data_IF_737390802788
#
_entry.id   IF_737390802788
#
_cell.length_a   1.000
_cell.length_b   1.000
_cell.length_c   1.000
_cell.angle_alpha   90.00
_cell.angle_beta   90.00
_cell.angle_gamma   90.00
#
_symmetry.space_group_name_H-M   'P 1'
#
loop_
_entity.id
_entity.type
_entity.pdbx_description
1 polymer ?
#
# COMPACT_ATOMS: atom_id res chain seq x y z
N UNK A 1 -21.98 22.04 10.34
CA UNK A 1 -20.52 21.01 10.45
C UNK A 1 -20.72 20.87 11.75
N UNK A 2 -21.23 19.74 12.67
CA UNK A 2 -21.45 19.76 13.82
C UNK A 2 -23.32 19.69 13.65
N UNK A 3 -24.11 20.81 14.63
CA UNK A 3 -25.37 20.82 14.57
C UNK A 3 -25.50 21.80 13.67
N UNK A 4 -24.94 22.83 13.11
CA UNK A 4 -25.09 23.67 12.23
C UNK A 4 -25.00 23.40 11.11
N UNK A 5 -26.51 23.95 10.22
CA UNK A 5 -26.48 23.81 8.87
C UNK A 5 -25.93 24.21 7.68
N UNK A 6 -25.04 23.92 6.95
CA UNK A 6 -23.95 25.06 6.12
C UNK A 6 -24.53 25.05 4.76
N UNK A 7 -25.38 25.79 4.33
CA UNK A 7 -25.80 26.42 2.81
C UNK A 7 -25.25 26.63 1.78
N UNK A 8 -24.79 26.31 0.82
CA UNK A 8 -23.39 26.48 0.02
C UNK A 8 -24.30 26.48 -1.47
N UNK A 9 -24.35 27.76 -1.87
CA UNK A 9 -25.14 27.66 -3.41
C UNK A 9 -23.79 27.20 -4.60
N UNK A 10 -24.09 26.53 -6.06
CA UNK A 10 -23.29 25.65 -7.07
C UNK A 10 -22.46 27.51 -7.16
N UNK A 11 -22.95 28.48 -7.04
CA UNK A 11 -22.27 29.85 -7.57
C UNK A 11 -21.23 29.93 -6.18
N UNK A 12 -21.14 30.02 -4.99
CA UNK A 12 -19.84 29.69 -4.33
C UNK A 12 -19.30 28.79 -3.92
N UNK A 13 -19.60 27.63 -4.38
CA UNK A 13 -18.62 26.28 -4.87
C UNK A 13 -17.78 26.65 -6.18
N UNK A 14 -18.24 27.43 -7.14
CA UNK A 14 -17.71 27.57 -7.94
C UNK A 14 -16.52 28.51 -8.25
N UNK A 15 -16.73 29.34 -6.93
CA UNK A 15 -15.64 30.28 -6.76
C UNK A 15 -14.24 30.11 -6.08
N UNK A 16 -15.02 29.35 -5.18
CA UNK A 16 -13.89 28.25 -4.19
C UNK A 16 -13.13 27.68 -4.93
N UNK A 17 -13.44 26.89 -6.00
CA UNK A 17 -13.38 25.88 -7.10
C UNK A 17 -11.86 27.11 -8.17
N UNK A 18 -12.14 28.54 -8.41
CA UNK A 18 -11.89 28.67 -9.92
C UNK A 18 -10.53 29.67 -8.95
N UNK A 19 -9.41 29.10 -8.65
CA UNK A 19 -8.18 29.08 -8.62
C UNK A 19 -7.43 29.87 -9.81
N UNK A 20 -7.44 29.39 -10.84
CA UNK A 20 -6.06 30.05 -12.02
C UNK A 20 -7.18 29.71 -13.18
N UNK A 21 -6.64 30.04 -14.33
CA UNK A 21 -6.44 29.58 -15.50
C UNK A 21 -6.08 27.75 -16.33
N UNK A 22 -6.62 27.50 -17.02
CA UNK A 22 -6.18 25.88 -17.26
C UNK A 22 -4.57 26.23 -17.89
N UNK A 23 -3.82 26.10 -17.30
CA UNK A 23 -2.19 26.39 -17.51
C UNK A 23 -1.19 25.00 -16.87
N UNK A 24 -0.18 24.98 -17.55
CA UNK A 24 0.99 24.02 -16.75
C UNK A 24 2.08 25.28 -16.48
N UNK A 25 1.94 25.38 -15.24
CA UNK A 25 3.23 26.61 -14.74
C UNK A 25 4.38 25.66 -14.41
N UNK A 26 5.34 25.59 -14.71
CA UNK A 26 6.69 25.30 -14.41
C UNK A 26 7.11 25.66 -12.97
N UNK A 27 7.31 24.74 -12.07
CA UNK A 27 7.95 25.41 -10.80
C UNK A 27 9.78 25.08 -10.75
N UNK A 28 10.05 24.57 -11.06
CA UNK A 28 11.41 23.97 -10.73
C UNK A 28 12.07 23.00 -11.72
N UNK A 29 13.37 22.23 -11.76
CA UNK A 29 13.73 20.87 -12.03
C UNK A 29 14.48 20.36 -10.82
N UNK A 30 14.17 19.26 -10.55
CA UNK A 30 14.76 18.16 -9.93
C UNK A 30 15.59 16.92 -11.11
N UNK A 31 16.54 16.55 -10.15
CA UNK A 31 16.86 14.41 -10.88
C UNK A 31 16.06 14.17 -11.03
N UNK A 32 16.47 12.95 -11.70
CA UNK A 32 15.17 12.00 -11.93
C UNK A 32 15.58 10.96 -11.00
N UNK A 33 16.51 10.51 -10.21
CA UNK A 33 16.12 9.91 -8.96
C UNK A 33 15.44 10.36 -8.07
N UNK A 34 15.28 11.65 -7.84
CA UNK A 34 14.71 12.39 -6.90
C UNK A 34 13.13 12.08 -7.19
N UNK A 35 12.45 11.16 -7.95
CA UNK A 35 11.18 10.66 -8.26
C UNK A 35 11.18 8.75 -7.59
N UNK A 36 10.28 8.44 -7.15
CA UNK A 36 9.96 7.47 -6.28
C UNK A 36 9.77 6.61 -7.78
N UNK A 37 10.00 4.95 -7.65
CA UNK A 37 10.20 4.10 -8.47
C UNK A 37 8.43 3.34 -8.45
N UNK A 38 8.09 3.54 -7.40
CA UNK A 38 6.43 3.23 -7.16
C UNK A 38 5.69 3.95 -6.72
N UNK A 39 5.24 5.12 -8.05
CA UNK A 39 4.28 6.32 -7.19
C UNK A 39 3.38 5.68 -8.75
N UNK A 40 1.87 5.93 -8.07
CA UNK A 40 1.01 5.75 -9.10
C UNK A 40 -0.21 6.43 -8.93
N UNK A 41 -0.64 7.61 -9.17
CA UNK A 41 -1.94 8.44 -8.25
C UNK A 41 -3.00 8.56 -9.71
N UNK A 42 -2.59 8.83 -10.90
CA UNK A 42 -3.70 8.71 -12.18
C UNK A 42 -2.69 8.19 -13.32
N UNK A 43 -3.53 7.64 -14.33
CA UNK A 43 -2.79 7.26 -15.50
C UNK A 43 -2.12 8.80 -15.84
N UNK A 44 -0.39 8.41 -16.38
CA UNK A 44 0.32 9.18 -17.17
C UNK A 44 -0.50 9.81 -18.39
N UNK A 45 -0.43 11.45 -18.72
CA UNK A 45 -0.63 11.38 -20.08
C UNK A 45 0.87 12.24 -20.76
N UNK A 46 0.80 11.95 -21.93
CA UNK A 46 1.88 11.99 -23.01
C UNK A 46 1.68 13.79 -23.33
N UNK A 47 2.51 14.65 -23.65
CA UNK A 47 2.98 15.83 -23.54
C UNK A 47 3.81 16.08 -24.80
N UNK A 48 3.04 16.38 -25.92
CA UNK A 48 3.54 17.15 -27.60
C UNK A 48 3.58 18.23 -27.94
N UNK A 49 4.37 19.23 -28.48
CA UNK A 49 4.14 20.24 -28.74
C UNK A 49 3.43 20.33 -29.99
N UNK A 50 2.72 21.71 -30.29
CA UNK A 50 2.54 22.01 -31.07
C UNK A 50 2.65 23.54 -31.83
N UNK A 51 2.45 23.78 -32.39
CA UNK A 51 3.24 25.80 -33.09
C UNK A 51 1.75 26.29 -33.60
N UNK A 52 0.55 25.37 -33.37
CA UNK A 52 -0.95 26.05 -33.94
C UNK A 52 -0.95 27.42 -33.07
N UNK A 53 -1.09 27.48 -32.02
CA UNK A 53 -1.22 28.58 -31.21
C UNK A 53 -0.47 29.41 -30.82
N UNK A 54 1.16 28.78 -31.17
CA UNK A 54 2.53 29.86 -30.29
C UNK A 54 3.24 28.68 -31.38
N UNK A 55 3.65 30.11 -32.49
CA UNK A 55 4.93 30.00 -33.00
C UNK A 55 6.12 29.61 -32.10
N UNK A 56 7.01 28.59 -32.49
CA UNK A 56 8.26 28.15 -32.49
C UNK A 56 8.61 26.85 -30.81
N UNK A 57 7.16 27.00 -30.33
CA UNK A 57 6.63 25.93 -29.23
C UNK A 57 7.79 24.40 -29.21
N UNK A 58 7.49 23.94 -30.59
CA UNK A 58 8.26 23.18 -31.04
C UNK A 58 9.78 23.23 -30.80
N UNK A 59 10.02 24.10 -31.02
CA UNK A 59 11.84 24.46 -31.06
C UNK A 59 12.10 24.56 -29.63
N UNK A 60 11.12 25.10 -28.92
CA UNK A 60 11.83 25.26 -27.28
C UNK A 60 11.01 23.74 -26.57
N UNK A 61 10.22 23.44 -26.99
CA UNK A 61 10.19 21.88 -26.22
C UNK A 61 11.05 20.77 -26.64
N UNK A 62 11.80 20.87 -27.81
CA UNK A 62 12.92 20.13 -28.36
C UNK A 62 13.84 20.40 -27.39
N UNK A 63 14.82 21.71 -27.52
CA UNK A 63 15.56 22.02 -26.54
C UNK A 63 15.57 21.63 -25.22
N UNK A 64 14.08 21.73 -24.41
CA UNK A 64 13.90 21.67 -22.95
C UNK A 64 14.14 19.75 -22.70
N UNK A 65 13.12 19.38 -23.77
CA UNK A 65 13.65 17.69 -23.66
C UNK A 65 14.90 17.53 -23.96
N UNK A 66 15.70 17.94 -24.79
CA UNK A 66 16.84 16.98 -24.83
C UNK A 66 17.83 17.68 -23.51
N UNK A 67 17.49 18.93 -23.28
CA UNK A 67 18.47 19.12 -21.79
C UNK A 67 18.04 18.24 -20.65
N UNK A 68 17.34 17.68 -20.64
CA UNK A 68 16.39 17.20 -19.44
C UNK A 68 17.19 15.89 -19.90
N UNK A 69 16.97 15.22 -20.84
CA UNK A 69 17.64 14.13 -20.81
C UNK A 69 19.18 14.03 -20.67
N UNK A 70 19.75 14.84 -21.57
CA UNK A 70 21.39 15.15 -21.28
C UNK A 70 21.42 15.27 -19.38
N UNK A 71 20.99 15.78 -18.93
CA UNK A 71 21.06 16.40 -17.49
C UNK A 71 20.28 15.39 -16.26
N UNK A 72 19.75 14.31 -16.96
CA UNK A 72 19.08 13.54 -16.22
C UNK A 72 17.95 14.33 -15.42
N UNK A 73 17.47 14.85 -15.76
CA UNK A 73 16.29 16.16 -14.84
C UNK A 73 15.17 15.73 -15.44
N UNK A 74 13.66 15.98 -14.50
CA UNK A 74 12.59 16.44 -14.83
C UNK A 74 12.37 17.11 -14.27
N UNK A 75 10.95 17.99 -15.07
CA UNK A 75 10.33 19.50 -14.64
C UNK A 75 9.38 19.28 -13.65
N UNK A 76 9.41 19.76 -13.05
CA UNK A 76 7.72 19.85 -11.96
C UNK A 76 6.97 21.21 -12.33
N UNK A 77 6.53 20.97 -12.61
CA UNK A 77 5.18 21.85 -12.56
C UNK A 77 3.62 21.53 -12.20
N UNK A 78 3.10 22.80 -12.08
CA UNK A 78 1.60 22.43 -11.34
C UNK A 78 0.18 22.86 -12.63
N UNK A 79 -0.06 21.89 -12.66
CA UNK A 79 -1.21 21.02 -13.95
C UNK A 79 -2.48 21.76 -13.53
N UNK A 80 -2.79 22.44 -14.25
CA UNK A 80 -4.36 22.73 -13.98
C UNK A 80 -4.93 22.13 -15.71
N UNK A 81 -5.90 21.38 -16.04
CA UNK A 81 -6.64 21.01 -17.31
C UNK A 81 -7.92 21.78 -17.44
N UNK A 82 -8.58 21.91 -16.41
CA UNK A 82 -9.47 22.60 -17.11
C UNK A 82 -10.20 23.89 -15.53
N UNK A 83 -10.56 24.89 -16.27
CA UNK A 83 -11.36 26.08 -14.92
C UNK A 83 -12.38 25.26 -14.36
N UNK A 84 -11.66 25.96 -13.04
CA UNK A 84 -12.59 24.95 -11.75
C UNK A 84 -12.00 23.92 -11.27
N UNK A 85 -10.95 23.15 -11.55
CA UNK A 85 -10.25 22.31 -11.27
C UNK A 85 -9.19 22.62 -10.52
N UNK A 86 -8.98 21.42 -9.29
CA UNK A 86 -8.14 21.70 -8.29
C UNK A 86 -6.95 21.10 -8.86
N UNK A 87 -5.79 22.53 -8.90
CA UNK A 87 -4.72 21.78 -9.88
C UNK A 87 -3.43 20.88 -8.82
N UNK A 88 -2.96 20.56 -10.19
CA UNK A 88 -2.22 18.73 -9.16
C UNK A 88 -0.76 19.07 -9.58
N UNK A 89 0.46 18.91 -8.71
CA UNK A 89 1.47 18.78 -9.13
C UNK A 89 1.77 17.67 -10.27
N UNK A 90 2.70 18.12 -11.23
CA UNK A 90 2.66 16.84 -12.05
C UNK A 90 4.64 16.74 -12.60
N UNK A 91 5.03 15.87 -12.63
CA UNK A 91 6.57 15.23 -13.23
C UNK A 91 6.40 15.69 -14.42
N UNK A 92 7.20 16.11 -14.99
CA UNK A 92 7.29 16.16 -16.67
C UNK A 92 8.51 15.07 -17.09
N UNK A 93 8.30 14.12 -17.02
CA UNK A 93 9.50 12.95 -17.38
C UNK A 93 9.87 12.61 -18.63
N UNK A 94 10.89 13.40 -19.38
CA UNK A 94 11.39 13.12 -20.53
C UNK A 94 11.84 11.54 -21.01
N UNK A 95 11.13 11.13 -21.98
CA UNK A 95 11.19 9.95 -22.78
C UNK A 95 11.48 10.11 -24.32
N UNK A 96 12.35 9.08 -24.64
CA UNK A 96 12.83 8.45 -25.80
C UNK A 96 12.30 7.22 -26.31
N UNK A 97 12.08 7.58 -27.63
CA UNK A 97 11.80 6.17 -28.56
C UNK A 97 12.68 5.51 -28.53
N UNK A 98 12.43 4.19 -28.21
CA UNK A 98 13.85 3.06 -28.69
C UNK A 98 13.41 3.50 -29.97
N UNK A 99 14.99 3.25 -30.62
CA UNK A 99 15.08 3.00 -32.16
C UNK A 99 15.13 1.61 -32.00
N UNK A 100 14.17 0.90 -32.01
CA UNK A 100 14.69 -0.54 -32.24
C UNK A 100 13.67 -0.88 -34.10
N UNK A 101 14.92 -1.59 -34.65
CA UNK A 101 15.08 -1.90 -36.22
C UNK A 101 13.32 -2.84 -36.14
N UNK A 102 12.76 -3.31 -35.40
CA UNK A 102 11.66 -4.04 -34.92
C UNK A 102 10.42 -3.10 -35.17
N UNK A 103 9.32 -3.58 -36.24
CA UNK A 103 8.11 -2.93 -36.10
C UNK A 103 7.10 -3.49 -34.77
N UNK A 104 8.01 -3.67 -33.11
CA UNK A 104 6.78 -4.00 -32.60
C UNK A 104 6.16 -3.35 -32.28
N UNK A 105 4.61 -3.36 -31.34
CA UNK A 105 3.63 -2.44 -31.27
C UNK A 105 4.58 -1.44 -30.03
N UNK A 106 5.33 -1.62 -29.16
CA UNK A 106 6.47 -0.54 -28.44
C UNK A 106 6.78 0.47 -29.66
N UNK A 107 7.40 -0.16 -30.46
CA UNK A 107 8.38 0.80 -31.17
C UNK A 107 7.23 2.08 -31.86
N UNK A 108 6.26 1.51 -32.37
CA UNK A 108 5.23 2.39 -32.62
C UNK A 108 4.21 3.71 -31.77
N UNK A 109 4.66 3.02 -30.75
CA UNK A 109 4.04 3.74 -29.13
C UNK A 109 4.62 4.98 -28.79
N UNK A 110 5.98 4.76 -29.09
CA UNK A 110 6.79 5.60 -28.35
C UNK A 110 7.66 6.57 -28.82
N UNK A 111 6.63 7.70 -28.36
CA UNK A 111 6.86 8.97 -29.22
C UNK A 111 7.91 10.20 -28.35
N UNK A 112 8.80 10.42 -29.10
CA UNK A 112 10.10 11.52 -28.45
C UNK A 112 9.45 12.53 -27.43
N UNK A 113 9.26 12.79 -26.28
CA UNK A 113 8.29 13.69 -25.66
C UNK A 113 8.40 13.81 -23.91
N UNK A 114 7.61 14.50 -23.10
CA UNK A 114 7.28 14.63 -21.81
C UNK A 114 6.25 13.78 -21.60
N UNK A 115 6.34 12.29 -20.56
CA UNK A 115 5.30 11.92 -19.60
C UNK A 115 4.35 12.44 -18.35
N UNK A 116 3.52 13.08 -18.39
CA UNK A 116 3.16 13.99 -17.44
C UNK A 116 2.84 12.84 -16.61
N UNK A 117 3.67 13.26 -15.05
CA UNK A 117 3.53 11.84 -14.35
C UNK A 117 2.93 12.83 -12.91
N UNK A 118 1.75 12.40 -12.77
CA UNK A 118 0.79 12.91 -11.33
C UNK A 118 1.49 12.64 -10.18
N UNK A 119 1.98 13.41 -9.48
CA UNK A 119 2.21 13.40 -7.96
C UNK A 119 1.07 13.22 -6.79
N UNK A 120 1.22 12.55 -6.16
CA UNK A 120 0.31 12.39 -4.99
C UNK A 120 0.49 13.59 -3.99
N UNK A 121 -0.67 13.90 -3.80
CA UNK A 121 -0.81 15.01 -2.46
C UNK A 121 -0.49 13.96 -1.56
N UNK A 122 0.36 14.74 0.09
CA UNK A 122 0.50 14.12 1.30
C UNK A 122 -0.70 13.37 1.96
N UNK A 123 -2.22 14.04 1.45
CA UNK A 123 -3.33 12.90 2.18
C UNK A 123 -3.40 11.44 1.12
N UNK A 124 -2.77 11.66 0.44
CA UNK A 124 -3.23 9.70 -0.71
C UNK A 124 -2.03 9.04 -0.50
N UNK A 125 -0.98 9.32 0.26
CA UNK A 125 0.14 8.59 0.80
C UNK A 125 -0.02 8.12 1.90
N UNK A 126 -0.53 6.29 2.33
CA UNK A 126 -0.65 6.11 3.53
C UNK A 126 0.69 5.29 3.70
N UNK A 127 0.71 5.72 5.02
CA UNK A 127 1.71 4.97 6.09
C UNK A 127 1.28 3.35 6.89
N UNK A 128 1.85 2.43 6.06
CA UNK A 128 1.23 1.29 5.94
C UNK A 128 2.70 0.79 7.04
N UNK A 129 2.05 0.13 8.35
CA UNK A 129 2.60 -0.08 9.58
C UNK A 129 3.19 -1.74 9.43
N UNK A 130 4.40 -1.91 8.37
CA UNK A 130 4.89 -3.03 8.40
C UNK A 130 5.44 -3.82 9.60
N UNK A 131 4.29 -4.16 10.52
CA UNK A 131 4.38 -5.67 11.85
C UNK A 131 5.38 -6.60 11.31
N UNK A 132 5.40 -7.19 12.68
CA UNK A 132 6.86 -8.20 12.36
C UNK A 132 6.68 -9.61 10.81
N UNK A 133 5.81 -9.73 10.91
CA UNK A 133 5.45 -11.20 9.68
C UNK A 133 6.44 -10.32 8.27
N UNK A 134 5.98 -8.66 7.90
CA UNK A 134 6.65 -8.00 6.54
C UNK A 134 7.90 -7.51 6.59
N UNK A 135 8.46 -7.06 8.09
CA UNK A 135 10.13 -6.35 8.33
C UNK A 135 10.78 -7.05 7.65
N UNK A 136 11.45 -5.74 6.95
CA UNK A 136 12.76 -5.79 6.01
C UNK A 136 13.27 -6.46 6.80
N UNK A 137 13.79 -6.62 7.83
CA UNK A 137 14.72 -7.80 8.15
C UNK A 137 14.67 -9.17 7.99
N UNK A 138 13.10 -9.66 7.91
CA UNK A 138 12.98 -11.14 7.74
C UNK A 138 13.51 -11.10 5.81
N UNK A 139 14.87 -11.65 6.00
CA UNK A 139 15.30 -12.18 4.46
C UNK A 139 15.40 -13.60 4.50
N UNK A 140 15.23 -14.10 3.38
CA UNK A 140 15.22 -15.35 3.10
C UNK A 140 16.72 -16.02 2.92
N UNK A 141 17.00 -17.47 3.60
CA UNK A 141 18.13 -17.66 2.69
C UNK A 141 18.93 -17.92 1.77
N UNK A 142 20.18 -17.49 1.22
CA UNK A 142 20.52 -18.10 -0.36
C UNK A 142 19.73 -18.83 -1.20
N UNK A 143 20.02 -20.15 -0.54
CA UNK A 143 19.14 -21.19 -1.27
C UNK A 143 17.64 -21.28 -1.73
N UNK A 144 16.69 -20.31 -0.68
CA UNK A 144 15.47 -20.15 -1.15
C UNK A 144 15.48 -19.59 -2.33
N UNK A 145 16.49 -18.16 -2.36
CA UNK A 145 16.51 -17.20 -3.28
C UNK A 145 16.77 -17.59 -4.49
N UNK A 146 17.88 -18.85 -4.67
CA UNK A 146 18.23 -19.77 -5.54
C UNK A 146 17.18 -20.42 -6.60
N UNK A 147 16.44 -20.99 -5.55
CA UNK A 147 14.79 -21.66 -6.15
C UNK A 147 13.93 -20.94 -6.66
N UNK A 148 13.79 -20.08 -6.07
CA UNK A 148 12.67 -18.67 -6.56
C UNK A 148 13.27 -18.18 -7.77
N UNK A 149 14.63 -18.00 -7.73
CA UNK A 149 15.16 -17.42 -8.94
C UNK A 149 14.87 -18.69 -10.39
N UNK A 150 15.42 -19.76 -10.28
CA UNK A 150 15.09 -20.83 -11.61
C UNK A 150 13.56 -21.03 -11.80
N UNK A 151 12.57 -20.54 -10.75
CA UNK A 151 10.88 -20.79 -10.78
C UNK A 151 10.56 -19.50 -11.75
N UNK A 152 11.07 -18.57 -11.39
CA UNK A 152 11.06 -17.08 -12.15
C UNK A 152 11.71 -17.43 -13.72
N UNK A 153 12.74 -17.99 -13.83
CA UNK A 153 13.51 -17.87 -14.85
C UNK A 153 12.45 -18.53 -15.96
N UNK A 154 11.69 -19.49 -15.45
CA UNK A 154 10.79 -20.82 -16.20
C UNK A 154 9.43 -20.02 -16.88
N UNK A 155 9.27 -19.43 -15.38
CA UNK A 155 7.57 -18.89 -15.92
C UNK A 155 7.55 -17.08 -16.66
N UNK A 156 8.96 -16.89 -17.09
CA UNK A 156 9.04 -15.57 -17.28
C UNK A 156 8.38 -15.67 -18.81
N UNK A 157 8.12 -14.61 -18.82
CA UNK A 157 6.95 -14.39 -20.47
C UNK A 157 7.17 -12.75 -20.96
N UNK A 158 7.26 -12.80 -22.28
CA UNK A 158 8.10 -11.31 -22.42
C UNK A 158 6.64 -10.19 -22.53
N UNK A 159 6.22 -9.63 -21.48
CA UNK A 159 4.91 -9.20 -21.43
C UNK A 159 4.80 -7.74 -22.23
N UNK A 160 4.04 -7.55 -23.31
CA UNK A 160 3.38 -6.80 -24.17
C UNK A 160 1.87 -6.35 -23.64
N UNK A 161 1.64 -4.88 -23.62
CA UNK A 161 0.51 -4.60 -22.80
C UNK A 161 -0.62 -5.01 -23.59
N UNK A 162 -0.33 -5.03 -24.88
CA UNK A 162 -1.45 -4.85 -26.18
C UNK A 162 -1.98 -7.27 -25.89
N UNK A 163 -0.96 -7.63 -25.25
CA UNK A 163 -1.81 -8.82 -24.92
C UNK A 163 -2.43 -9.61 -24.14
N UNK A 164 -2.88 -8.84 -23.49
CA UNK A 164 -3.95 -9.07 -22.65
C UNK A 164 -5.39 -7.95 -23.32
N UNK A 165 -6.29 -8.64 -23.51
CA UNK A 165 -7.80 -7.98 -23.56
C UNK A 165 -8.64 -8.10 -22.49
N UNK A 166 -9.79 -6.85 -22.63
CA UNK A 166 -10.50 -7.07 -21.18
C UNK A 166 -11.44 -8.07 -21.75
N UNK A 167 -11.52 -9.16 -20.87
CA UNK A 167 -12.38 -10.59 -21.38
C UNK A 167 -14.04 -9.98 -21.09
N UNK A 168 -14.48 -8.81 -20.59
CA UNK A 168 -15.39 -8.35 -20.43
C UNK A 168 -16.08 -7.78 -21.97
N UNK A 169 -14.83 -7.12 -22.30
CA UNK A 169 -15.06 -6.26 -23.61
C UNK A 169 -15.37 -7.36 -24.40
N UNK A 170 -14.54 -8.33 -24.72
CA UNK A 170 -14.26 -9.22 -26.23
C UNK A 170 -15.46 -10.01 -25.74
N UNK A 171 -16.05 -10.71 -24.27
CA UNK A 171 -17.87 -10.83 -24.67
C UNK A 171 -18.81 -10.08 -24.89
N UNK A 172 -18.68 -8.83 -24.90
CA UNK A 172 -19.80 -8.26 -25.10
C UNK A 172 -19.80 -8.20 -26.54
N UNK A 173 -18.55 -8.10 -27.67
CA UNK A 173 -18.14 -8.15 -29.04
C UNK A 173 -18.24 -8.90 -29.26
N UNK A 174 -18.18 -10.35 -28.89
CA UNK A 174 -18.58 -11.74 -29.78
C UNK A 174 -20.16 -12.04 -29.66
N UNK A 175 -20.36 -11.11 -28.79
CA UNK A 175 -22.63 -11.63 -28.30
C UNK A 175 -22.64 -10.36 -29.57
N UNK A 176 -22.63 -9.22 -29.57
CA UNK A 176 -22.98 -8.42 -30.68
C UNK A 176 -22.83 -8.99 -32.30
N UNK A 177 -21.56 -9.42 -31.95
CA UNK A 177 -21.32 -9.95 -33.30
C UNK A 177 -22.34 -11.30 -33.89
N UNK A 178 -22.43 -11.71 -32.89
CA UNK A 178 -23.21 -13.40 -32.68
C UNK A 178 -25.16 -12.89 -33.32
N UNK A 179 -25.11 -11.69 -32.63
CA UNK A 179 -26.37 -10.90 -32.64
C UNK A 179 -26.79 -10.34 -34.13
N UNK A 180 -25.88 -9.72 -34.50
CA UNK A 180 -25.85 -9.15 -36.00
C UNK A 180 -25.42 -10.19 -37.33
N UNK A 181 -24.85 -11.41 -36.99
CA UNK A 181 -24.99 -12.36 -37.77
C UNK A 181 -25.63 -13.37 -38.06
N UNK A 182 -26.53 -13.19 -36.98
CA UNK A 182 -27.73 -14.58 -36.52
C UNK A 182 -26.48 -15.98 -36.46
N UNK A 183 -25.58 -16.10 -36.19
CA UNK A 183 -24.63 -16.94 -35.44
C UNK A 183 -25.17 -17.31 -34.06
N UNK A 184 -24.70 -18.83 -33.26
CA UNK A 184 -24.51 -19.18 -31.89
C UNK A 184 -23.36 -18.64 -31.73
N UNK A 185 -22.97 -18.04 -30.41
CA UNK A 185 -21.96 -17.67 -29.83
C UNK A 185 -21.70 -18.82 -29.18
N UNK A 186 -20.31 -19.85 -29.08
CA UNK A 186 -19.67 -20.51 -28.25
C UNK A 186 -18.56 -20.00 -27.53
N UNK A 187 -19.10 -19.44 -26.40
CA UNK A 187 -18.65 -18.85 -25.44
C UNK A 187 -16.82 -19.80 -25.08
N UNK A 188 -16.37 -20.70 -25.73
CA UNK A 188 -15.82 -21.80 -25.42
C UNK A 188 -14.17 -20.68 -25.73
N UNK A 189 -14.02 -19.35 -25.48
CA UNK A 189 -12.55 -18.79 -25.76
C UNK A 189 -12.76 -17.28 -24.84
N UNK A 190 -13.09 -17.26 -23.68
CA UNK A 190 -12.33 -16.14 -22.66
C UNK A 190 -10.74 -16.82 -22.78
N UNK A 191 -10.02 -16.26 -23.20
CA UNK A 191 -8.99 -16.44 -23.26
C UNK A 191 -8.30 -16.39 -22.23
N UNK A 192 -7.98 -17.16 -20.70
CA UNK A 192 -7.89 -17.30 -19.67
C UNK A 192 -6.18 -17.03 -20.04
N UNK A 193 -5.28 -15.92 -19.94
CA UNK A 193 -4.15 -15.37 -20.25
C UNK A 193 -3.41 -16.48 -19.25
N UNK A 194 -3.36 -16.98 -18.37
CA UNK A 194 -3.04 -17.56 -17.50
C UNK A 194 -3.57 -19.41 -18.03
N UNK A 195 -2.85 -20.37 -18.44
CA UNK A 195 -2.49 -21.45 -18.75
C UNK A 195 -2.50 -22.52 -16.90
N UNK A 196 -2.97 -22.73 -16.51
CA UNK A 196 -2.41 -23.40 -15.17
C UNK A 196 -2.14 -24.71 -15.76
N UNK A 197 -2.22 -25.55 -16.40
CA UNK A 197 -1.96 -26.55 -17.33
C UNK A 197 -0.34 -26.42 -17.20
N UNK A 198 0.28 -25.90 -18.28
CA UNK A 198 1.17 -25.60 -19.06
C UNK A 198 2.59 -24.80 -17.67
N UNK A 199 1.71 -24.23 -16.49
CA UNK A 199 2.51 -23.63 -15.44
C UNK A 199 3.07 -24.81 -14.30
N UNK A 200 2.18 -25.82 -14.41
CA UNK A 200 1.69 -26.96 -13.34
C UNK A 200 3.13 -27.67 -14.05
N UNK A 201 2.93 -28.19 -15.36
CA UNK A 201 3.99 -28.91 -15.97
C UNK A 201 5.51 -28.41 -15.99
N UNK A 202 5.67 -27.27 -16.21
CA UNK A 202 7.20 -26.50 -15.56
C UNK A 202 8.06 -26.33 -14.37
N UNK A 203 6.97 -26.31 -13.30
CA UNK A 203 6.97 -26.11 -12.09
C UNK A 203 7.01 -27.56 -11.33
N UNK A 204 6.42 -28.84 -11.80
CA UNK A 204 6.52 -29.52 -11.19
C UNK A 204 7.79 -30.22 -10.88
N UNK A 205 8.56 -30.07 -11.91
CA UNK A 205 10.00 -30.13 -11.14
C UNK A 205 10.47 -29.96 -10.20
N UNK A 206 10.55 -28.54 -9.78
CA UNK A 206 10.50 -27.79 -8.39
C UNK A 206 10.15 -28.06 -7.48
N UNK A 207 9.06 -28.20 -7.52
CA UNK A 207 7.71 -28.83 -6.24
C UNK A 207 8.88 -29.73 -5.24
N UNK A 208 9.51 -30.91 -5.18
CA UNK A 208 10.16 -31.90 -4.37
C UNK A 208 11.38 -30.56 -3.35
N UNK A 209 12.12 -29.93 -4.06
CA UNK A 209 13.07 -29.18 -3.68
C UNK A 209 12.39 -27.93 -2.80
N UNK A 210 11.41 -27.55 -3.47
CA UNK A 210 10.34 -26.42 -2.23
C UNK A 210 9.72 -27.53 -1.16
N UNK A 211 9.09 -28.32 -1.66
CA UNK A 211 8.34 -29.17 -0.21
C UNK A 211 9.62 -29.02 0.45
N UNK A 212 11.00 -29.84 0.23
CA UNK A 212 12.16 -29.74 1.14
C UNK A 212 12.43 -28.40 2.17
N UNK A 213 12.50 -27.43 1.43
CA UNK A 213 12.93 -26.17 2.27
C UNK A 213 11.77 -25.66 2.81
N UNK A 214 10.87 -25.50 2.58
CA UNK A 214 10.02 -24.95 3.01
C UNK A 214 8.96 -25.67 4.13
N UNK A 215 9.13 -27.27 3.51
CA UNK A 215 8.27 -28.06 4.58
C UNK A 215 6.70 -27.38 3.94
N UNK A 216 6.18 -28.91 4.83
CA UNK A 216 4.17 -28.92 4.54
C UNK A 216 3.80 -27.29 4.63
N UNK A 217 2.95 -26.66 4.23
CA UNK A 217 2.25 -25.23 4.45
C UNK A 217 1.48 -25.78 4.88
N UNK A 218 1.77 -25.57 6.27
CA UNK A 218 0.45 -25.47 7.50
C UNK A 218 -0.20 -23.92 7.20
N UNK A 219 -1.21 -23.71 6.80
CA UNK A 219 -2.03 -23.15 6.58
C UNK A 219 -2.47 -21.85 7.66
N UNK A 220 -2.03 -21.13 7.73
CA UNK A 220 -1.72 -20.55 9.44
C UNK A 220 -3.79 -20.52 9.31
N UNK A 221 -4.04 -20.73 10.30
CA UNK A 221 -5.40 -20.76 10.82
C UNK A 221 -6.38 -19.67 10.51
N UNK A 222 -6.87 -19.91 10.02
CA UNK A 222 -8.17 -18.22 9.59
C UNK A 222 -8.46 -17.97 10.66
N UNK A 223 -8.15 -16.99 11.31
CA UNK A 223 -7.90 -15.75 12.27
C UNK A 223 -9.30 -15.70 11.73
N UNK A 224 -10.84 -16.24 12.72
CA UNK A 224 -11.85 -15.30 12.23
C UNK A 224 -12.10 -14.20 12.22
N UNK A 225 -12.55 -13.63 11.19
CA UNK A 225 -12.81 -12.25 10.87
C UNK A 225 -13.43 -11.85 12.25
N UNK A 226 -13.73 -10.84 13.05
CA UNK A 226 -14.24 -10.31 14.15
C UNK A 226 -15.70 -10.51 13.78
N UNK A 227 -16.64 -11.03 14.06
CA UNK A 227 -18.35 -10.93 13.53
C UNK A 227 -18.34 -9.18 13.44
N UNK A 228 -19.00 -8.56 12.44
CA UNK A 228 -19.34 -7.14 12.36
C UNK A 228 -20.30 -7.34 12.95
N UNK A 229 -20.46 -6.01 14.12
CA UNK A 229 -21.12 -5.89 15.37
C UNK A 229 -22.01 -4.95 14.61
N UNK A 230 -23.51 -5.99 13.93
CA UNK A 230 -24.20 -4.67 14.03
C UNK A 230 -25.42 -5.20 15.31
N UNK A 231 -25.97 -3.92 15.80
CA UNK A 231 -26.29 -3.41 17.06
C UNK A 231 -27.40 -4.14 17.46
N UNK A 232 -27.55 -4.59 18.49
CA UNK A 232 -28.37 -4.78 19.12
C UNK A 232 -28.63 -5.62 20.99
N UNK A 233 -28.53 -4.53 21.77
CA UNK A 233 -28.92 -5.16 23.00
C UNK A 233 -28.47 -6.32 23.51
N UNK A 234 -27.73 -6.33 24.57
CA UNK A 234 -27.90 -6.88 26.18
C UNK A 234 -27.80 -8.08 26.13
N UNK A 235 -25.80 -8.44 26.44
CA UNK A 235 -25.15 -9.27 27.50
C UNK A 235 -23.79 -8.71 28.10
N UNK A 236 -24.18 -8.94 28.74
CA UNK A 236 -22.81 -8.88 29.95
C UNK A 236 -21.22 -8.46 28.93
N UNK A 237 -20.64 -7.02 29.60
CA UNK A 237 -19.11 -7.02 29.66
C UNK A 237 -18.27 -8.11 30.94
N UNK A 238 -17.91 -9.37 29.72
CA UNK A 238 -16.29 -9.51 29.96
C UNK A 238 -15.25 -8.56 30.52
N UNK A 239 -14.60 -8.16 31.56
CA UNK A 239 -13.61 -7.60 31.71
C UNK A 239 -12.59 -7.36 30.54
N UNK A 240 -11.95 -6.39 29.97
CA UNK A 240 -10.97 -6.69 29.03
C UNK A 240 -10.20 -6.25 29.85
N UNK A 241 -9.43 -7.16 30.87
CA UNK A 241 -8.05 -7.07 31.47
C UNK A 241 -7.28 -8.47 30.76
N UNK A 242 -5.69 -8.42 31.32
CA UNK A 242 -5.32 -9.51 30.38
C UNK A 242 -4.91 -9.94 32.08
N UNK A 243 -5.40 -11.21 32.66
CA UNK A 243 -5.15 -11.93 33.98
C UNK A 243 -3.57 -11.86 33.95
N UNK A 244 -3.18 -11.06 34.92
CA UNK A 244 -1.65 -11.41 35.36
C UNK A 244 -1.63 -12.78 36.35
N UNK A 245 -0.95 -13.59 35.38
CA UNK A 245 -0.43 -14.66 35.66
C UNK A 245 0.28 -15.23 37.16
N UNK A 246 0.06 -15.80 37.68
CA UNK A 246 0.83 -15.78 39.31
C UNK A 246 2.22 -15.98 38.98
N UNK A 247 2.61 -17.10 38.00
CA UNK A 247 4.40 -17.29 37.43
C UNK A 247 5.52 -16.03 37.51
N UNK A 248 4.54 -15.08 37.09
CA UNK A 248 5.45 -13.98 36.75
C UNK A 248 5.67 -13.14 37.70
N UNK A 249 4.62 -13.35 39.12
CA UNK A 249 5.21 -12.52 40.39
C UNK A 249 6.47 -12.39 40.96
N UNK A 250 6.62 -13.78 40.88
CA UNK A 250 7.93 -14.23 41.69
C UNK A 250 9.10 -13.49 41.06
N UNK A 251 9.55 -12.86 39.74
CA UNK A 251 10.41 -12.35 39.13
C UNK A 251 10.68 -10.81 39.58
N UNK A 252 11.54 -10.13 40.25
CA UNK A 252 11.76 -8.48 40.50
C UNK A 252 11.27 -7.78 39.72
N UNK A 253 12.27 -8.46 38.57
CA UNK A 253 11.94 -7.42 37.49
C UNK A 253 10.92 -7.04 36.76
N UNK A 254 9.88 -7.94 36.91
CA UNK A 254 8.66 -7.33 36.50
C UNK A 254 7.77 -6.80 37.40
N UNK A 255 8.11 -7.00 38.95
CA UNK A 255 7.50 -6.11 40.30
C UNK A 255 7.19 -4.53 39.65
N UNK A 256 9.11 -4.64 39.47
CA UNK A 256 9.41 -3.16 39.06
C UNK A 256 9.28 -2.37 37.86
N UNK A 257 8.72 -2.91 37.23
CA UNK A 257 8.11 -2.70 35.78
C UNK A 257 6.43 -2.32 35.89
N UNK A 258 5.57 -3.54 37.14
CA UNK A 258 4.40 -3.42 37.60
C UNK A 258 4.28 -1.75 38.36
N UNK A 259 5.69 -1.52 39.37
CA UNK A 259 5.96 -0.54 40.11
C UNK A 259 5.29 0.90 38.90
N UNK A 260 6.58 1.05 38.19
CA UNK A 260 6.72 2.14 37.00
C UNK A 260 5.38 2.48 36.26
N UNK A 261 4.92 1.57 35.99
CA UNK A 261 3.50 1.89 34.79
C UNK A 261 2.07 1.90 35.78
N UNK A 262 2.39 1.90 37.53
CA UNK A 262 2.00 2.20 38.24
C UNK A 262 0.30 1.19 38.16
N UNK A 263 0.60 0.06 37.83
CA UNK A 263 -0.77 -0.93 37.31
C UNK A 263 -0.45 -2.27 38.95
N UNK A 264 -0.18 -1.19 39.97
CA UNK A 264 -0.27 -2.27 41.08
C UNK A 264 -1.81 -2.31 41.81
N UNK A 265 -3.14 -1.12 41.08
CA UNK A 265 -4.32 -1.30 41.47
C UNK A 265 -5.32 -2.39 41.05
N UNK A 266 -4.39 -2.78 39.73
CA UNK A 266 -5.13 -4.12 39.04
C UNK A 266 -4.90 -5.11 39.52
N UNK A 267 -3.54 -5.65 40.31
CA UNK A 267 -3.77 -6.54 41.07
C UNK A 267 -4.42 -7.03 42.43
N UNK A 268 -5.01 -8.17 42.31
CA UNK A 268 -5.88 -8.95 43.40
C UNK A 268 -5.29 -8.71 44.84
N UNK A 269 -5.91 -9.10 45.94
CA UNK A 269 -5.13 -8.58 47.33
C UNK A 269 -4.27 -9.95 47.85
N UNK A 270 -4.19 -10.98 47.61
CA UNK A 270 -3.91 -11.94 47.59
C UNK A 270 -2.42 -12.08 46.46
N UNK A 271 -2.53 -11.66 45.26
CA UNK A 271 -1.13 -12.10 44.49
C UNK A 271 -0.20 -9.96 45.13
N UNK A 272 -0.88 -9.24 45.72
CA UNK A 272 -0.01 -7.99 46.79
C UNK A 272 0.03 -8.60 48.00
N UNK A 273 0.09 -9.34 48.39
CA UNK A 273 0.49 -10.13 49.76
C UNK A 273 1.78 -11.03 49.48
N UNK A 274 1.24 -11.70 48.38
CA UNK A 274 2.85 -12.78 47.83
C UNK A 274 3.57 -12.15 47.28
N UNK A 275 3.43 -10.53 46.65
CA UNK A 275 4.45 -10.05 46.21
C UNK A 275 5.45 -9.08 47.77
N UNK A 276 4.43 -9.10 48.51
CA UNK A 276 4.93 -8.02 49.70
C UNK A 276 5.83 -9.85 50.45
N UNK A 277 5.82 -10.95 50.16
CA UNK A 277 6.05 -12.00 51.10
C UNK A 277 7.27 -11.98 50.38
N UNK A 278 7.12 -12.18 48.91
CA UNK A 278 8.56 -13.09 48.50
C UNK A 278 9.86 -11.54 47.95
N UNK A 279 9.21 -10.69 47.81
CA UNK A 279 10.43 -9.73 47.27
C UNK A 279 10.81 -8.28 48.57
N UNK A 280 9.77 -8.41 49.63
CA UNK A 280 10.33 -7.52 50.91
C UNK A 280 10.02 -8.19 52.31
N UNK A 281 9.64 -9.25 52.49
CA UNK A 281 10.37 -9.89 53.51
C UNK A 281 9.35 -9.64 54.44
N UNK A 282 8.15 -9.02 54.45
CA UNK A 282 7.01 -8.39 55.22
C UNK A 282 6.13 -9.12 54.96
N UNK A 283 5.08 -9.92 56.67
CA UNK A 283 4.51 -10.43 56.37
C UNK A 283 3.18 -9.43 56.81
N UNK A 284 2.12 -9.20 55.64
CA UNK A 284 0.95 -8.47 55.90
C UNK A 284 0.23 -8.69 56.89
N UNK A 285 -0.59 -7.81 58.24
CA UNK A 285 -1.88 -8.05 59.07
C UNK A 285 -2.83 -8.44 57.91
N UNK A 286 -3.56 -9.53 58.97
CA UNK A 286 -4.99 -10.02 57.95
C UNK A 286 -6.11 -9.07 58.25
N UNK A 287 -6.07 -7.65 58.05
CA UNK A 287 -7.05 -7.27 57.63
C UNK A 287 -6.63 -5.77 57.23
N UNK A 288 -6.00 -5.57 56.31
CA UNK A 288 -5.69 -4.41 55.44
C UNK A 288 -6.34 -3.93 53.82
N UNK A 289 -6.58 -2.90 54.33
CA UNK A 289 -7.25 -2.34 52.50
C UNK A 289 -6.57 -2.75 51.20
N UNK A 290 -6.69 -2.69 49.98
CA UNK A 290 -5.94 -2.87 49.08
C UNK A 290 -5.91 -1.79 48.58
N UNK A 291 -5.95 -0.33 48.78
CA UNK A 291 -4.88 0.73 48.58
C UNK A 291 -3.62 1.33 49.90
N UNK A 292 -4.03 0.46 50.80
CA UNK A 292 -2.98 0.89 51.84
C UNK A 292 -1.70 -0.41 51.31
N UNK A 293 -2.60 -1.55 50.88
CA UNK A 293 -1.29 -2.72 50.04
C UNK A 293 -0.22 -2.02 49.67
N UNK A 294 -0.73 -1.50 48.40
CA UNK A 294 0.16 -0.62 47.08
C UNK A 294 0.38 0.51 47.51
N UNK A 295 0.43 1.13 48.66
CA UNK A 295 1.18 2.54 49.08
C UNK A 295 2.00 2.03 50.00
N UNK A 296 2.11 0.38 50.59
CA UNK A 296 3.21 0.15 51.41
C UNK A 296 4.32 -0.34 50.37
N UNK A 297 3.87 -1.34 49.10
CA UNK A 297 4.90 -1.73 48.20
C UNK A 297 5.29 0.06 47.04
N UNK A 298 5.17 0.64 47.35
CA UNK A 298 6.00 1.81 46.84
C UNK A 298 6.22 2.23 47.92
N UNK A 299 6.46 2.64 49.10
CA UNK A 299 6.95 3.14 49.77
C UNK A 299 8.12 2.33 50.43
N UNK A 300 8.22 0.67 50.04
CA UNK A 300 9.04 -0.17 49.72
C UNK A 300 10.17 -0.22 49.03
N UNK A 301 9.22 -0.02 47.80
CA UNK A 301 9.92 0.49 46.54
C UNK A 301 11.08 1.83 46.21
N UNK A 302 11.08 2.75 47.26
CA UNK A 302 11.63 3.96 46.78
C UNK A 302 13.15 3.95 47.55
#
# INVERSE_FOLDING_TARGET
>A
MGEENLRITNTQLNIVRDFHRPEMMLLGFKHRSSLPEVIYSKPANFMYPDDQNIIGSKKLFRALWQRCLEREKIAVCLFLAKRKSVPRYVALVPVEAEQSKDNNYRSLLSGDGFKIVYLPEAKHIRNIDLCDWNSTANTASDEEVDLFQKIIKKLRIDYQPNMINDPNLELLQSNLLALSLDIKTDDRGLARVQDPVVQDERIAKFLPEYEELFGNEIEPAKKRSAPRSEASVGASRAPKVAKIDGEQLGSNEYVNQLIADGRLTNCTVAQLCQILKTHFDVEPPKSMTKAKLVDRIKTLSS
#
